data_IF_828825578283
#
_entry.id   IF_828825578283
#
_cell.length_a   1.000
_cell.length_b   1.000
_cell.length_c   1.000
_cell.angle_alpha   90.00
_cell.angle_beta   90.00
_cell.angle_gamma   90.00
#
_symmetry.space_group_name_H-M   'P 1'
#
loop_
_entity.id
_entity.type
_entity.pdbx_description
1 polymer ?
#
# COMPACT_ATOMS: atom_id res chain seq x y z
N UNK A 1 -13.96 6.96 4.07
CA UNK A 1 -13.27 5.73 2.68
C UNK A 1 -13.99 6.53 1.41
N UNK A 2 -13.85 6.56 0.11
CA UNK A 2 -14.28 7.00 -0.81
C UNK A 2 -14.93 5.79 -1.63
N UNK A 3 -15.79 5.64 -1.60
CA UNK A 3 -16.19 3.69 -2.88
C UNK A 3 -16.06 4.42 -3.97
N UNK A 4 -16.93 4.98 -4.49
CA UNK A 4 -17.33 5.62 -5.42
C UNK A 4 -15.96 6.23 -6.05
N UNK A 5 -14.75 6.68 -5.63
CA UNK A 5 -13.28 6.70 -6.48
C UNK A 5 -12.69 5.78 -6.79
N UNK A 6 -12.74 4.86 -5.64
CA UNK A 6 -11.76 3.37 -5.83
C UNK A 6 -12.59 2.41 -4.80
N UNK A 7 -13.52 1.70 -5.49
CA UNK A 7 -14.03 0.36 -5.31
C UNK A 7 -13.37 -0.48 -5.07
N UNK A 8 -12.03 -0.97 -5.47
CA UNK A 8 -11.74 -2.31 -5.14
C UNK A 8 -10.31 -1.79 -4.09
N UNK A 9 -10.02 -0.57 -3.99
CA UNK A 9 -9.35 -0.52 -2.70
C UNK A 9 -10.14 -0.11 -1.61
N UNK A 10 -11.08 0.74 -1.77
CA UNK A 10 -11.99 0.36 -0.45
C UNK A 10 -12.49 -1.15 0.30
N UNK A 11 -13.19 -1.58 -0.82
CA UNK A 11 -14.00 -3.26 -0.51
C UNK A 11 -12.17 -4.37 0.01
N UNK A 12 -11.48 -3.80 -0.68
CA UNK A 12 -10.24 -4.97 -0.12
C UNK A 12 -9.60 -4.12 1.47
N UNK A 13 -9.26 -2.89 1.61
CA UNK A 13 -9.05 -2.59 3.24
C UNK A 13 -9.91 -3.08 3.77
N UNK A 14 -11.75 -2.79 3.49
CA UNK A 14 -12.61 -3.45 4.42
C UNK A 14 -12.64 -4.53 4.87
N UNK A 15 -12.53 -5.38 3.82
CA UNK A 15 -12.55 -6.93 4.48
C UNK A 15 -10.75 -7.51 5.24
N UNK A 16 -9.80 -6.77 4.51
CA UNK A 16 -8.85 -6.97 5.64
C UNK A 16 -8.79 -6.08 7.07
N UNK A 17 -9.33 -5.16 7.29
CA UNK A 17 -9.60 -4.44 8.47
C UNK A 17 -10.50 -5.44 8.93
N UNK A 18 -11.81 -5.55 8.82
CA UNK A 18 -12.34 -6.07 9.57
C UNK A 18 -12.35 -7.83 9.80
N UNK A 19 -11.43 -8.82 8.89
CA UNK A 19 -10.99 -9.78 9.22
C UNK A 19 -9.45 -9.51 10.48
N UNK A 20 -9.16 -8.33 10.73
CA UNK A 20 -8.35 -8.40 11.66
C UNK A 20 -7.00 -8.72 10.87
N UNK A 21 -6.86 -8.64 9.82
CA UNK A 21 -5.39 -8.45 9.21
C UNK A 21 -4.30 -7.22 9.46
N UNK A 22 -4.88 -6.27 9.79
CA UNK A 22 -4.00 -5.33 10.15
C UNK A 22 -3.23 -5.08 11.37
N UNK A 23 -4.11 -6.42 12.12
CA UNK A 23 -3.83 -5.86 14.17
C UNK A 23 -2.14 -6.63 14.30
N UNK A 24 -1.75 -5.35 14.68
CA UNK A 24 -0.30 -5.91 15.29
C UNK A 24 -0.04 -5.87 14.40
N UNK A 25 -0.04 -5.40 12.88
CA UNK A 25 1.16 -4.73 11.83
C UNK A 25 1.78 -3.47 12.26
N UNK A 26 2.81 -2.92 11.51
CA UNK A 26 3.52 -2.17 11.87
C UNK A 26 3.40 -0.58 10.92
N UNK A 27 3.75 0.53 11.24
CA UNK A 27 4.40 1.65 10.33
C UNK A 27 5.69 1.31 9.85
N UNK A 28 5.67 0.43 8.77
CA UNK A 28 7.58 0.38 8.47
C UNK A 28 8.59 1.15 7.72
N UNK A 29 7.40 2.45 7.10
CA UNK A 29 8.17 3.13 6.50
C UNK A 29 7.50 4.24 6.55
N UNK A 30 8.51 5.06 6.87
CA UNK A 30 8.12 6.84 7.30
C UNK A 30 9.28 7.61 6.99
N UNK A 31 9.06 8.25 6.27
CA UNK A 31 9.35 9.48 5.33
C UNK A 31 8.82 10.88 5.58
N UNK A 32 9.36 11.81 6.23
CA UNK A 32 9.31 13.13 6.94
C UNK A 32 8.90 14.09 5.67
N UNK A 33 7.54 14.76 5.84
CA UNK A 33 7.32 15.99 5.03
C UNK A 33 6.29 15.29 4.46
N UNK A 34 6.36 13.60 3.73
CA UNK A 34 5.64 12.87 2.68
C UNK A 34 4.60 11.89 2.82
N UNK A 35 4.76 10.85 4.32
CA UNK A 35 3.79 9.73 4.30
C UNK A 35 4.52 8.92 5.19
N UNK A 36 3.62 8.55 6.19
CA UNK A 36 3.71 6.78 6.95
C UNK A 36 3.27 5.72 5.97
N UNK A 37 3.43 4.80 5.90
CA UNK A 37 3.30 3.47 5.06
C UNK A 37 3.12 2.03 6.53
N UNK A 38 1.86 1.29 6.30
CA UNK A 38 1.90 0.77 6.89
C UNK A 38 1.03 -0.57 5.91
N UNK A 39 0.65 -1.88 6.74
CA UNK A 39 -0.52 -2.74 6.24
C UNK A 39 0.69 -4.58 5.51
N UNK A 40 1.66 -4.26 5.55
CA UNK A 40 3.03 -5.33 5.67
C UNK A 40 2.93 -5.91 6.62
N UNK A 41 2.39 -7.63 6.39
CA UNK A 41 2.08 -8.39 7.11
C UNK A 41 3.11 -8.50 8.29
N UNK A 42 4.38 -8.62 7.76
CA UNK A 42 5.46 -8.83 8.78
C UNK A 42 6.17 -7.60 9.13
N UNK A 43 5.75 -6.67 8.75
CA UNK A 43 6.02 -5.65 8.56
C UNK A 43 7.90 -5.17 8.08
N UNK A 44 8.27 -6.33 6.83
CA UNK A 44 9.24 -6.28 6.10
C UNK A 44 9.13 -4.97 4.62
N UNK A 45 7.77 -4.52 4.17
CA UNK A 45 7.43 -4.18 3.61
C UNK A 45 7.07 -4.75 1.80
N UNK A 46 7.45 -6.18 2.43
CA UNK A 46 7.00 -6.90 1.37
C UNK A 46 6.31 -8.07 1.27
N UNK A 47 6.12 -8.37 2.72
CA UNK A 47 4.90 -9.08 2.52
C UNK A 47 3.41 -8.70 2.55
N UNK A 48 2.80 -9.12 1.54
CA UNK A 48 1.25 -8.79 1.70
C UNK A 48 0.09 -9.62 2.24
N UNK A 49 -1.20 -9.68 1.85
CA UNK A 49 -2.04 -10.01 2.24
C UNK A 49 -2.03 -11.37 1.37
N UNK A 50 -3.27 -12.32 1.89
CA UNK A 50 -3.36 -13.76 0.65
C UNK A 50 -4.77 -13.60 0.67
N UNK A 51 -5.55 -14.10 -0.18
CA UNK A 51 -7.01 -14.23 -0.40
C UNK A 51 -7.88 -14.94 0.59
N UNK A 52 -6.99 -16.12 1.45
CA UNK A 52 -7.63 -16.34 3.12
C UNK A 52 -7.75 -14.86 3.85
N UNK A 53 -7.22 -13.71 3.95
CA UNK A 53 -7.43 -12.76 4.50
C UNK A 53 -8.48 -11.92 4.07
N UNK A 54 -8.99 -12.16 3.30
CA UNK A 54 -9.91 -11.69 2.51
C UNK A 54 -11.18 -11.95 2.65
N UNK A 55 -11.49 -13.67 2.69
CA UNK A 55 -12.88 -14.52 3.31
C UNK A 55 -12.60 -15.58 3.72
N UNK A 56 -13.07 -15.83 4.43
CA UNK A 56 -13.24 -17.46 5.36
C UNK A 56 -13.08 -18.61 3.92
N UNK A 57 -12.08 -19.44 4.67
CA UNK A 57 -12.11 -20.64 4.07
C UNK A 57 -11.39 -19.99 2.34
N UNK A 58 -10.75 -19.19 2.25
CA UNK A 58 -9.81 -18.17 0.91
C UNK A 58 -8.49 -19.28 1.04
N UNK A 59 -8.39 -19.48 -0.22
CA UNK A 59 -6.86 -19.81 -0.28
C UNK A 59 -5.48 -19.20 0.27
N UNK A 60 -4.89 -19.89 0.43
CA UNK A 60 -3.53 -19.29 0.94
C UNK A 60 -2.53 -18.86 -0.03
N UNK A 61 -2.94 -17.97 -1.12
CA UNK A 61 -2.31 -17.69 -2.25
C UNK A 61 -2.38 -15.91 -2.16
N UNK A 62 -1.39 -15.50 -2.71
CA UNK A 62 -0.86 -13.74 -2.61
C UNK A 62 -1.79 -13.58 -3.90
N UNK A 63 -2.24 -12.12 -4.04
CA UNK A 63 -2.52 -11.56 -4.94
C UNK A 63 -2.62 -9.96 -4.87
N UNK A 64 -3.55 -9.23 -5.81
CA UNK A 64 -2.94 -8.06 -6.25
C UNK A 64 -4.34 -7.35 -6.54
N UNK A 65 -4.84 -6.03 -6.46
CA UNK A 65 -5.83 -5.60 -6.83
C UNK A 65 -5.06 -4.44 -7.86
N UNK A 66 -6.31 -4.20 -9.18
CA UNK A 66 -6.44 -2.90 -10.11
C UNK A 66 -6.13 -2.05 -9.02
N UNK A 67 -4.81 -0.99 -9.98
CA UNK A 67 -4.39 0.44 -9.10
C UNK A 67 -5.73 0.98 -10.19
N UNK A 68 -6.87 2.03 -8.65
CA UNK A 68 -7.67 2.83 -9.28
C UNK A 68 -7.40 4.10 -9.29
N UNK A 69 -6.48 4.99 -10.75
CA UNK A 69 -6.23 6.15 -10.87
C UNK A 69 -5.91 6.45 -12.57
N UNK A 70 -6.13 7.62 -12.82
CA UNK A 70 -6.11 8.38 -14.11
C UNK A 70 -5.26 7.65 -14.83
N UNK A 71 -3.60 7.53 -14.57
CA UNK A 71 -2.99 6.83 -15.53
C UNK A 71 -2.84 5.28 -15.82
N UNK A 72 -4.22 4.57 -14.89
CA UNK A 72 -4.27 3.17 -15.04
C UNK A 72 -5.93 3.09 -15.57
N UNK A 73 -6.33 4.31 -15.93
CA UNK A 73 -7.41 4.52 -16.76
C UNK A 73 -8.90 4.46 -15.90
N UNK A 74 -8.70 4.63 -14.70
CA UNK A 74 -9.70 4.63 -13.55
C UNK A 74 -9.80 6.63 -13.27
N UNK A 75 -11.02 6.59 -13.38
CA UNK A 75 -11.03 8.37 -13.18
C UNK A 75 -11.63 8.14 -11.18
N UNK A 76 -10.34 8.91 -10.86
CA UNK A 76 -10.01 8.80 -9.42
C UNK A 76 -9.51 10.60 -9.30
N UNK A 77 -10.69 11.62 -8.74
CA UNK A 77 -9.92 13.10 -8.09
C UNK A 77 -9.90 13.48 -6.92
N UNK A 78 -9.63 12.11 -6.33
CA UNK A 78 -8.75 12.94 -5.17
C UNK A 78 -7.54 13.37 -5.04
N UNK A 79 -7.48 14.64 -4.40
CA UNK A 79 -5.69 15.05 -4.35
C UNK A 79 -5.17 14.41 -3.44
N UNK A 80 -3.73 14.36 -3.13
CA UNK A 80 -2.49 13.97 -2.54
C UNK A 80 -2.25 14.98 -1.38
N UNK A 81 -3.08 15.41 -0.45
CA UNK A 81 -2.79 16.19 0.13
C UNK A 81 -3.05 15.96 2.13
N UNK A 82 -2.71 16.48 2.90
CA UNK A 82 -2.37 16.20 4.16
C UNK A 82 -3.31 15.55 4.61
N UNK A 83 -3.39 14.06 5.41
CA UNK A 83 -4.80 13.53 5.51
C UNK A 83 -5.01 12.12 4.22
N UNK A 84 -4.26 12.29 3.42
CA UNK A 84 -4.88 11.20 2.02
C UNK A 84 -4.38 9.95 2.31
N UNK A 85 -5.27 9.08 2.18
CA UNK A 85 -5.26 7.84 2.23
C UNK A 85 -5.00 6.75 1.15
N UNK A 86 -3.81 6.02 0.80
CA UNK A 86 -4.11 5.71 -0.48
C UNK A 86 -3.31 4.39 -0.32
N UNK A 87 -3.69 3.48 -1.13
CA UNK A 87 -2.66 2.10 -1.58
C UNK A 87 -1.22 2.31 -2.21
N UNK A 88 -0.24 1.28 -1.34
CA UNK A 88 1.09 1.44 -1.77
C UNK A 88 1.00 0.25 -2.98
N UNK A 89 1.79 0.62 -3.77
CA UNK A 89 2.45 -0.43 -4.98
C UNK A 89 3.84 -0.56 -5.58
N UNK A 90 4.05 -1.62 -6.12
CA UNK A 90 5.20 -1.44 -6.38
C UNK A 90 5.94 -0.71 -7.75
N UNK A 91 6.82 -0.44 -7.57
CA UNK A 91 7.43 0.15 -8.90
C UNK A 91 8.19 -0.31 -9.93
N UNK A 92 7.88 -1.03 -10.55
CA UNK A 92 8.72 -1.96 -11.82
C UNK A 92 9.55 -1.49 -12.73
N UNK A 93 9.11 -0.08 -13.08
CA UNK A 93 9.34 0.28 -14.17
C UNK A 93 10.75 1.22 -13.86
N UNK A 94 11.64 1.34 -12.82
CA UNK A 94 12.90 0.99 -12.74
C UNK A 94 13.73 0.01 -13.33
N UNK A 95 12.83 -0.81 -13.32
CA UNK A 95 13.58 -2.27 -14.17
C UNK A 95 13.47 -2.35 -15.69
N UNK A 96 12.12 -1.81 -15.69
CA UNK A 96 11.62 -1.70 -17.46
C UNK A 96 10.59 -0.75 -17.48
N UNK A 97 10.43 0.17 -18.54
CA UNK A 97 9.21 1.14 -18.33
C UNK A 97 8.18 -0.01 -19.40
N UNK A 98 8.67 -1.10 -19.93
CA UNK A 98 7.22 -2.10 -20.27
C UNK A 98 6.81 -2.41 -19.40
N UNK A 99 7.00 -2.56 -18.01
CA UNK A 99 6.22 -3.23 -16.58
C UNK A 99 5.41 -1.90 -16.23
N UNK A 100 5.00 -1.10 -16.52
CA UNK A 100 3.94 -0.18 -16.11
C UNK A 100 2.91 -0.68 -15.94
N UNK A 101 2.30 -1.48 -16.54
CA UNK A 101 1.10 -2.12 -16.00
C UNK A 101 0.80 -3.10 -15.19
N UNK A 102 2.20 -3.81 -14.66
CA UNK A 102 2.39 -4.59 -13.40
C UNK A 102 2.68 -3.99 -12.28
N UNK A 103 3.29 -2.90 -12.44
CA UNK A 103 3.66 -1.89 -11.09
C UNK A 103 2.23 -0.99 -10.64
N UNK A 104 1.21 -0.26 -12.13
CA UNK A 104 -0.09 -0.03 -11.45
C UNK A 104 -0.83 -0.72 -10.60
N UNK A 105 -0.67 -2.14 -11.06
CA UNK A 105 -1.83 -3.12 -10.74
C UNK A 105 -1.09 -3.90 -9.68
N UNK A 106 -0.28 -3.59 -8.49
CA UNK A 106 0.55 -4.42 -7.55
C UNK A 106 0.37 -3.75 -6.15
N UNK A 107 -0.76 -3.40 -6.28
CA UNK A 107 -1.12 -2.83 -5.12
C UNK A 107 -2.11 -4.15 -4.15
N UNK A 108 -1.59 -4.23 -2.84
CA UNK A 108 -2.40 -5.53 -2.00
C UNK A 108 -3.16 -5.01 -0.98
N UNK A 109 -2.48 -4.82 0.27
CA UNK A 109 -2.81 -5.24 1.83
C UNK A 109 -2.00 -3.46 1.85
N UNK A 110 -0.65 -3.49 1.28
CA UNK A 110 -0.22 -2.04 2.40
C UNK A 110 -0.65 -0.27 1.70
N UNK A 111 -0.85 0.48 2.83
CA UNK A 111 -1.39 1.65 2.87
C UNK A 111 -1.06 3.00 2.78
N UNK A 112 -0.84 3.94 2.62
CA UNK A 112 0.15 5.11 3.35
C UNK A 112 -0.79 6.04 3.63
N UNK A 113 -0.93 7.23 4.46
CA UNK A 113 -1.11 8.48 4.88
C UNK A 113 -0.22 9.21 4.34
N UNK A 114 -0.89 10.38 3.71
CA UNK A 114 0.04 11.28 3.49
C UNK A 114 -0.08 12.81 5.10
N UNK A 115 0.96 13.06 4.67
CA UNK A 115 1.28 13.98 6.03
C UNK A 115 1.76 15.34 5.55
N UNK A 116 2.07 15.69 4.35
CA UNK A 116 2.22 17.00 3.37
C UNK A 116 1.23 16.16 2.29
N UNK A 117 1.00 18.26 1.30
CA UNK A 117 0.73 18.29 -0.02
C UNK A 117 1.68 17.79 -0.64
N UNK A 118 0.92 16.13 -1.52
CA UNK A 118 2.50 15.77 -3.09
C UNK A 118 1.25 15.64 -4.00
N UNK A 119 1.49 16.78 -4.93
CA UNK A 119 0.37 16.88 -6.22
C UNK A 119 1.01 15.80 -7.22
N UNK A 120 2.69 15.32 -7.44
CA UNK A 120 3.24 14.09 -8.23
C UNK A 120 2.39 13.14 -8.29
N UNK A 121 1.52 12.79 -7.00
CA UNK A 121 0.81 11.69 -6.78
C UNK A 121 -0.23 11.44 -7.54
N UNK A 122 -0.90 12.64 -7.83
CA UNK A 122 -1.76 12.97 -8.55
C UNK A 122 -2.38 12.15 -9.99
N UNK A 123 -3.16 11.10 -9.81
CA UNK A 123 -3.29 10.43 -10.99
C UNK A 123 -2.69 9.25 -11.33
N UNK A 124 -1.72 9.18 -9.82
CA UNK A 124 -0.36 7.68 -10.15
C UNK A 124 -0.57 6.47 -9.16
N UNK A 125 -1.67 7.24 -8.02
CA UNK A 125 -1.98 6.17 -7.14
C UNK A 125 -3.41 6.33 -7.16
N UNK A 126 -3.93 5.12 -6.04
CA UNK A 126 -5.08 4.59 -5.72
C UNK A 126 -5.41 5.56 -4.29
N UNK A 127 -6.02 6.85 -4.41
CA UNK A 127 -6.28 7.54 -3.33
C UNK A 127 -7.94 6.74 -2.96
N UNK A 128 -7.91 6.61 -1.59
CA UNK A 128 -9.41 5.89 -1.41
C UNK A 128 -9.95 6.24 0.04
N UNK A 129 -9.39 7.14 1.04
CA UNK A 129 -10.37 7.91 1.78
C UNK A 129 -9.20 8.90 2.39
N UNK A 130 -9.53 9.50 3.83
CA UNK A 130 -9.10 10.67 3.97
C UNK A 130 -9.18 10.23 5.80
N UNK A 131 -8.34 11.04 6.42
CA UNK A 131 -8.13 11.22 7.87
C UNK A 131 -8.93 12.26 7.91
N UNK A 132 -10.39 12.32 8.96
CA UNK A 132 -10.76 13.65 9.15
C UNK A 132 -10.73 13.62 10.81
N UNK A 133 -9.91 12.91 11.63
CA UNK A 133 -10.20 13.62 12.81
C UNK A 133 -8.63 12.33 13.28
N UNK A 134 -7.64 12.74 14.40
CA UNK A 134 -6.18 11.89 14.84
C UNK A 134 -4.93 12.47 13.48
N UNK A 135 -4.98 13.40 13.00
CA UNK A 135 -3.77 14.05 12.28
C UNK A 135 -2.50 14.49 13.05
N UNK A 136 -3.00 14.54 14.60
CA UNK A 136 -1.71 14.92 15.59
C UNK A 136 -1.10 13.82 15.83
N UNK A 137 -2.02 12.33 15.81
CA UNK A 137 -1.23 11.20 16.07
C UNK A 137 -0.37 10.78 14.95
N UNK A 138 -0.94 11.02 13.85
CA UNK A 138 -0.26 10.73 12.08
C UNK A 138 1.21 11.86 12.10
N UNK A 139 1.15 12.95 12.71
CA UNK A 139 2.45 13.52 12.70
C UNK A 139 2.99 13.23 14.11
N UNK A 140 2.63 12.47 14.97
CA UNK A 140 3.55 12.00 16.02
C UNK A 140 4.24 10.81 15.42
N UNK A 141 3.19 10.03 14.57
CA UNK A 141 4.43 8.31 14.23
C UNK A 141 5.33 9.03 13.28
N UNK A 142 4.65 10.03 12.91
CA UNK A 142 5.94 10.82 11.54
C UNK A 142 7.01 11.44 12.29
N UNK A 143 7.41 11.91 13.57
CA UNK A 143 8.89 12.00 13.63
C UNK A 143 9.45 11.45 14.75
N UNK A 144 8.85 9.83 14.98
CA UNK A 144 9.89 8.68 15.11
C UNK A 144 11.63 8.71 14.72
N UNK A 145 12.35 8.64 15.37
CA UNK A 145 13.32 8.21 14.70
C UNK A 145 13.14 7.05 13.87
N UNK A 146 13.99 7.28 12.77
CA UNK A 146 14.04 6.61 11.84
C UNK A 146 15.94 6.45 11.01
N UNK A 147 15.92 5.22 10.48
CA UNK A 147 17.10 4.73 9.69
C UNK A 147 17.42 4.48 8.60
N UNK A 148 18.22 4.16 7.78
CA UNK A 148 18.36 3.70 6.47
C UNK A 148 17.36 2.54 6.37
N UNK A 149 16.97 1.94 4.98
CA UNK A 149 16.42 1.13 4.83
C UNK A 149 17.02 0.17 4.45
N UNK A 150 16.65 -1.37 4.93
CA UNK A 150 17.43 -2.86 4.96
C UNK A 150 18.05 -3.07 3.99
N UNK A 151 19.43 -3.02 4.18
CA UNK A 151 20.21 -3.00 3.17
C UNK A 151 21.13 -2.35 2.22
N UNK A 152 20.68 -0.86 2.56
CA UNK A 152 21.35 0.28 1.95
C UNK A 152 21.67 1.10 2.90
N UNK A 153 22.30 0.62 4.31
CA UNK A 153 22.93 1.36 5.47
C UNK A 153 24.52 1.96 4.85
N UNK A 154 24.49 1.11 3.52
CA UNK A 154 26.42 2.03 3.45
C UNK A 154 26.19 3.29 2.01
N UNK A 155 25.10 2.93 1.23
CA UNK A 155 24.60 3.43 0.38
C UNK A 155 24.51 4.92 0.44
N UNK A 156 25.27 6.04 -0.64
CA UNK A 156 25.37 7.49 -0.51
C UNK A 156 24.02 8.10 -0.69
N UNK A 157 22.59 7.43 -1.53
CA UNK A 157 21.54 8.01 -1.58
C UNK A 157 20.53 7.05 -0.76
N UNK A 158 21.23 6.58 0.05
CA UNK A 158 20.08 5.39 1.13
C UNK A 158 18.55 5.85 1.48
N UNK A 159 17.54 5.64 1.50
CA UNK A 159 16.17 6.20 1.81
C UNK A 159 16.39 6.04 3.51
N UNK A 160 16.15 7.19 3.81
CA UNK A 160 16.05 7.14 5.69
C UNK A 160 15.01 7.29 6.00
N UNK A 161 13.91 6.04 5.74
CA UNK A 161 12.59 5.83 6.42
C UNK A 161 12.28 4.66 7.10
N UNK A 162 13.01 3.64 7.66
CA UNK A 162 12.63 2.52 8.52
C UNK A 162 13.15 2.71 9.81
N UNK A 163 11.63 2.55 10.52
CA UNK A 163 11.56 3.20 11.61
C UNK A 163 12.51 2.65 12.66
N UNK A 164 12.83 3.17 13.53
CA UNK A 164 14.31 2.25 15.24
C UNK A 164 13.36 1.15 15.76
N UNK A 165 12.08 1.84 15.85
CA UNK A 165 11.08 1.62 17.03
C UNK A 165 10.17 1.78 16.18
N UNK A 166 9.37 0.41 15.55
CA UNK A 166 8.37 0.95 14.48
C UNK A 166 6.86 0.89 15.39
N UNK A 167 5.86 1.99 15.07
CA UNK A 167 5.19 2.59 15.76
C UNK A 167 4.12 1.20 15.49
N UNK A 168 2.70 0.54 16.30
CA UNK A 168 2.09 -0.50 16.39
C UNK A 168 0.48 0.01 16.03
N UNK A 169 -0.35 -0.87 14.61
CA UNK A 169 -1.20 -0.76 14.48
C UNK A 169 -2.00 -1.80 15.67
N UNK A 170 -2.48 -1.21 16.59
CA UNK A 170 -2.93 -1.77 17.62
C UNK A 170 -4.78 -2.83 16.88
N UNK A 171 -5.25 -2.13 16.18
CA UNK A 171 -6.56 -2.59 15.23
C UNK A 171 -6.82 -1.51 14.28
N UNK A 172 -7.55 -2.04 13.12
CA UNK A 172 -7.93 -1.34 12.20
C UNK A 172 -9.81 -2.10 12.20
N UNK A 173 -10.88 -1.37 12.35
CA UNK A 173 -12.15 -1.90 11.93
C UNK A 173 -12.75 -0.37 11.16
N UNK A 174 -13.37 -1.18 10.33
CA UNK A 174 -14.26 -0.35 9.25
C UNK A 174 -15.78 -0.58 9.61
N UNK A 175 -16.28 0.78 10.21
CA UNK A 175 -17.95 0.42 10.38
C UNK A 175 -18.53 0.92 9.05
N UNK A 176 -19.29 -0.17 8.25
CA UNK A 176 -19.79 -0.33 7.42
C UNK A 176 -21.39 0.48 7.24
N UNK A 177 -22.07 0.43 8.57
CA UNK A 177 -23.43 0.82 8.55
C UNK A 177 -24.57 -0.67 8.00
N UNK A 178 -23.72 -1.35 7.54
CA UNK A 178 -24.66 -2.61 6.95
C UNK A 178 -24.84 -2.43 5.84
N UNK A 179 -23.89 -1.86 5.02
CA UNK A 179 -23.64 -1.91 3.87
C UNK A 179 -22.43 -2.56 3.25
N UNK A 180 -22.70 -3.47 2.36
CA UNK A 180 -21.97 -4.78 1.73
C UNK A 180 -21.01 -3.75 0.77
N UNK A 181 -19.99 -3.49 0.82
CA UNK A 181 -18.91 -3.02 -0.32
C UNK A 181 -18.68 -4.29 -0.86
N UNK A 182 -18.83 -5.48 -1.56
CA UNK A 182 -18.25 -6.78 -2.05
C UNK A 182 -16.95 -7.67 -1.59
N UNK A 183 -16.65 -8.12 -2.26
CA UNK A 183 -15.30 -9.10 -2.80
C UNK A 183 -14.09 -7.79 -3.82
N UNK A 184 -12.67 -7.34 -3.29
CA UNK A 184 -12.36 -6.47 -4.36
C UNK A 184 -12.45 -7.85 -5.58
N UNK A 185 -11.65 -7.61 -6.89
CA UNK A 185 -11.18 -7.86 -8.08
C UNK A 185 -10.06 -8.43 -7.69
N UNK A 186 -9.74 -9.90 -7.50
CA UNK A 186 -8.16 -10.27 -7.40
C UNK A 186 -7.40 -10.64 -8.24
N UNK A 187 -5.97 -9.88 -8.91
CA UNK A 187 -5.34 -10.51 -10.02
C UNK A 187 -3.75 -10.98 -9.43
N UNK A 188 -3.89 -11.90 -10.00
CA UNK A 188 -2.39 -12.63 -10.03
C UNK A 188 -1.17 -11.34 -9.93
N UNK A 189 -0.55 -12.07 -9.10
CA UNK A 189 1.05 -10.95 -9.05
C UNK A 189 2.04 -11.00 -10.08
N UNK A 190 2.59 -9.81 -10.54
CA UNK A 190 3.71 -10.22 -11.51
C UNK A 190 4.89 -10.88 -10.89
N UNK A 191 4.76 -12.22 -11.45
CA UNK A 191 6.51 -12.92 -11.17
C UNK A 191 7.64 -11.97 -11.70
N UNK A 192 8.17 -11.06 -11.02
CA UNK A 192 9.36 -10.06 -11.09
C UNK A 192 10.66 -11.07 -11.05
N UNK A 193 10.55 -12.53 -10.31
CA UNK A 193 11.68 -13.13 -10.90
C UNK A 193 11.74 -14.06 -11.80
N UNK A 194 10.91 -14.68 -11.99
CA UNK A 194 10.39 -15.42 -13.39
C UNK A 194 10.73 -14.43 -14.38
N UNK A 195 10.56 -13.26 -14.52
CA UNK A 195 10.25 -12.27 -15.50
C UNK A 195 12.02 -12.09 -16.11
N UNK A 196 12.52 -11.96 -14.35
CA UNK A 196 14.02 -11.51 -14.64
C UNK A 196 14.78 -12.76 -14.82
N UNK A 197 14.79 -13.90 -14.67
CA UNK A 197 15.07 -15.02 -15.05
C UNK A 197 15.04 -15.02 -17.09
N UNK A 198 13.86 -14.61 -17.42
CA UNK A 198 13.76 -14.69 -18.90
C UNK A 198 14.30 -13.29 -19.97
N UNK A 199 14.61 -12.55 -19.18
CA UNK A 199 15.09 -11.32 -19.80
C UNK A 199 16.79 -11.31 -19.89
N UNK A 200 17.15 -12.19 -18.60
CA UNK A 200 18.62 -11.99 -18.56
C UNK A 200 19.25 -13.84 -19.03
N UNK A 201 18.46 -14.72 -19.58
CA UNK A 201 18.75 -15.64 -20.02
C UNK A 201 19.23 -16.91 -18.83
N UNK A 202 19.12 -16.55 -17.68
CA UNK A 202 19.38 -16.93 -16.23
C UNK A 202 18.35 -18.35 -15.57
N UNK A 203 18.78 -19.41 -16.30
CA UNK A 203 17.45 -21.09 -15.95
C UNK A 203 17.09 -21.32 -16.74
N UNK A 204 17.89 -21.86 -18.24
CA UNK A 204 17.71 -22.94 -19.19
C UNK A 204 18.47 -23.98 -18.41
#
# INVERSE_FOLDING_TARGET
LYPDQAPESVANFIKLANNGFYDGTTFHRIVKDFMIQAGSKDGDGKTGAKISNLKDGGEDKDYTIKGEFLSNGVTNTIKFEEGTLAMARADYTQYSSSLTKESYNSGCSQFFIMTKENTNLNGYYAAFGKVTEGMDIVHKIEEVEVKAADGQENTENAEISTPVNAPKVTSIRVETYGIDYGMPETLTPFDYTSWMYKQYGIGQ
#
